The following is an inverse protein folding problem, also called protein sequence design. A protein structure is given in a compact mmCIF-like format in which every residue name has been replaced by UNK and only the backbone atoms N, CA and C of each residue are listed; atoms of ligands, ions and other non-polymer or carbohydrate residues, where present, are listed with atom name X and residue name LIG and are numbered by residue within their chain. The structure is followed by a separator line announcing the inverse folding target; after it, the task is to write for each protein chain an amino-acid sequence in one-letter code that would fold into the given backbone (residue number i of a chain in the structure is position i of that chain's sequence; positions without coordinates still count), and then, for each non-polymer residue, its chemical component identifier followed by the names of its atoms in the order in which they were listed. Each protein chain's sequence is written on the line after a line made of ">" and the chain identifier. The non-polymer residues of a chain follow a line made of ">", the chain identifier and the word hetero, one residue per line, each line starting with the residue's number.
data_IF_557951040665
#
_entry.id   IF_557951040665
#
_cell.length_a   1.000
_cell.length_b   1.000
_cell.length_c   1.000
_cell.angle_alpha   90.00
_cell.angle_beta   90.00
_cell.angle_gamma   90.00
#
_symmetry.space_group_name_H-M   'P 1'
#
loop_
_entity.id
_entity.type
_entity.pdbx_description
1 polymer ?
#
# COMPACT_ATOMS: atom_id res chain seq x y z
N UNK A 1 -16.06 -38.48 10.50
CA UNK A 1 -15.05 -37.72 10.64
C UNK A 1 -15.46 -36.49 9.94
N UNK A 2 -15.58 -35.12 9.94
CA UNK A 2 -15.57 -34.35 9.10
C UNK A 2 -13.60 -33.89 9.63
N UNK A 3 -13.02 -33.96 8.29
CA UNK A 3 -11.87 -33.33 8.78
C UNK A 3 -12.27 -32.11 7.97
N UNK A 4 -12.12 -30.91 8.94
CA UNK A 4 -11.62 -29.27 8.93
C UNK A 4 -11.34 -28.92 7.46
N UNK A 5 -11.97 -28.28 6.63
CA UNK A 5 -11.60 -28.14 5.43
C UNK A 5 -10.98 -26.87 5.52
N UNK A 6 -9.25 -26.67 5.09
CA UNK A 6 -8.83 -25.45 4.98
C UNK A 6 -9.70 -24.20 4.07
N UNK A 7 -9.93 -23.06 4.70
CA UNK A 7 -10.70 -21.77 3.86
C UNK A 7 -10.58 -21.79 2.41
N UNK A 8 -11.30 -22.62 1.87
CA UNK A 8 -10.74 -22.25 -0.20
C UNK A 8 -11.71 -21.33 -0.91
N UNK A 9 -12.49 -20.60 -0.06
CA UNK A 9 -13.10 -19.50 -0.29
C UNK A 9 -12.97 -18.01 -0.42
N UNK A 10 -12.31 -17.98 0.75
CA UNK A 10 -11.13 -16.30 1.42
C UNK A 10 -9.52 -17.01 1.03
N UNK A 11 -9.26 -15.93 0.32
CA UNK A 11 -7.92 -16.00 0.44
C UNK A 11 -7.13 -15.05 1.31
N UNK A 12 -5.97 -15.65 2.06
CA UNK A 12 -5.26 -15.25 3.65
C UNK A 12 -5.11 -13.75 3.01
N UNK A 13 -5.72 -12.98 4.51
CA UNK A 13 -4.80 -11.44 4.58
C UNK A 13 -5.01 -11.39 6.07
N UNK A 14 -3.83 -10.56 6.54
CA UNK A 14 -3.03 -10.13 7.58
C UNK A 14 -3.66 -8.69 7.50
N UNK A 15 -3.94 -8.54 9.05
CA UNK A 15 -4.44 -7.08 9.35
C UNK A 15 -3.77 -6.34 10.46
N UNK A 16 -3.20 -5.65 10.45
CA UNK A 16 -2.79 -4.78 11.95
C UNK A 16 -2.91 -3.28 11.84
N UNK A 17 -3.12 -2.87 13.65
CA UNK A 17 -3.22 -1.21 13.66
C UNK A 17 -2.53 -0.41 14.20
N UNK A 18 -2.15 0.50 13.65
CA UNK A 18 -1.27 1.28 13.47
C UNK A 18 -1.59 2.57 13.58
N UNK A 19 -0.95 3.77 14.66
CA UNK A 19 -1.38 4.85 14.76
C UNK A 19 -0.64 5.91 13.62
N UNK A 20 -1.89 7.09 13.19
CA UNK A 20 -1.50 8.06 12.61
C UNK A 20 -1.31 9.19 12.72
N UNK A 21 0.65 9.37 12.75
CA UNK A 21 0.93 10.96 13.15
C UNK A 21 1.41 11.77 11.66
N UNK A 22 0.91 11.50 10.93
CA UNK A 22 0.95 11.83 9.09
C UNK A 22 0.53 13.64 9.06
N UNK A 23 0.35 14.12 10.56
CA UNK A 23 -0.79 15.21 10.09
C UNK A 23 -1.60 15.72 9.65
N UNK A 24 -2.33 14.68 8.53
CA UNK A 24 -3.75 14.53 8.45
C UNK A 24 -4.39 13.41 8.03
N UNK A 25 -5.37 13.29 7.60
CA UNK A 25 -5.82 11.98 7.39
C UNK A 25 -5.68 11.25 6.05
N UNK A 26 -5.28 9.90 7.04
CA UNK A 26 -5.02 8.73 6.11
C UNK A 26 -6.25 8.08 5.35
N UNK A 27 -6.39 8.43 4.00
CA UNK A 27 -7.87 8.07 3.17
C UNK A 27 -7.83 6.60 3.16
N UNK A 28 -8.68 5.86 2.86
CA UNK A 28 -8.83 4.52 2.76
C UNK A 28 -8.35 4.02 1.03
N UNK A 29 -7.27 2.62 1.03
CA UNK A 29 -6.54 2.84 0.51
C UNK A 29 -5.27 3.23 -0.14
N UNK A 30 -4.97 4.10 0.85
CA UNK A 30 -3.74 4.82 0.91
C UNK A 30 -2.87 3.91 1.30
N UNK A 31 -1.49 4.12 0.75
CA UNK A 31 -0.13 3.31 1.13
C UNK A 31 0.00 4.21 2.54
N UNK A 32 0.53 3.71 3.53
CA UNK A 32 1.62 3.85 4.58
C UNK A 32 2.69 3.33 5.12
N UNK A 33 3.76 4.28 5.76
CA UNK A 33 5.06 3.89 5.93
C UNK A 33 5.10 3.63 7.29
N UNK A 34 6.13 2.76 7.80
CA UNK A 34 6.53 3.10 9.35
C UNK A 34 7.30 4.27 9.47
N UNK A 35 6.81 5.32 10.66
CA UNK A 35 7.72 6.67 10.92
C UNK A 35 8.66 5.69 11.89
N UNK A 36 10.05 6.43 11.33
CA UNK A 36 11.73 6.25 12.17
C UNK A 36 11.61 7.35 13.42
N UNK A 37 11.31 8.10 13.05
CA UNK A 37 11.46 9.39 14.09
C UNK A 37 10.56 9.05 15.63
N UNK A 38 9.13 8.14 15.44
CA UNK A 38 8.89 8.22 16.61
C UNK A 38 9.00 6.47 17.42
N UNK A 39 9.60 6.02 18.72
CA UNK A 39 10.03 5.13 19.48
C UNK A 39 9.00 4.40 19.48
N UNK A 40 7.52 4.34 19.36
CA UNK A 40 6.80 3.39 20.05
C UNK A 40 6.49 2.31 18.89
N UNK A 41 7.12 2.23 17.75
CA UNK A 41 7.44 1.35 16.54
C UNK A 41 5.67 0.99 16.40
N UNK A 42 4.84 1.93 16.76
CA UNK A 42 3.58 1.58 15.79
C UNK A 42 3.26 2.54 14.92
N UNK A 43 3.49 4.09 15.28
CA UNK A 43 3.43 4.99 14.07
C UNK A 43 3.68 4.67 12.83
N UNK A 44 2.92 5.45 11.92
CA UNK A 44 3.38 5.79 10.28
C UNK A 44 2.78 7.18 10.39
N UNK A 45 3.27 7.10 9.19
CA UNK A 45 3.18 8.91 8.49
C UNK A 45 3.19 8.87 7.12
N UNK A 46 3.24 9.37 6.14
CA UNK A 46 3.02 9.77 5.24
C UNK A 46 4.43 9.34 4.00
N UNK A 47 4.63 8.90 3.16
CA UNK A 47 6.00 8.21 2.47
C UNK A 47 6.62 9.55 2.26
N UNK A 48 7.78 9.49 2.98
CA UNK A 48 9.39 10.38 2.73
C UNK A 48 10.23 10.04 2.59
N UNK A 49 11.41 10.67 1.54
CA UNK A 49 12.14 10.09 0.73
C UNK A 49 13.24 9.01 1.78
N UNK A 50 13.28 9.03 2.93
CA UNK A 50 14.08 8.29 4.15
C UNK A 50 13.17 7.11 4.46
N UNK A 51 11.52 6.80 4.27
CA UNK A 51 10.64 5.79 4.69
C UNK A 51 10.50 4.77 3.74
N UNK A 52 10.77 5.26 2.10
CA UNK A 52 9.68 4.65 0.75
C UNK A 52 10.32 3.12 0.75
N UNK A 53 11.01 2.46 1.48
CA UNK A 53 10.87 1.18 1.54
C UNK A 53 10.54 0.74 3.11
N UNK A 54 10.00 1.14 3.70
CA UNK A 54 9.44 0.95 5.07
C UNK A 54 7.69 0.63 4.87
N UNK A 55 7.35 0.52 4.31
CA UNK A 55 5.59 0.62 3.81
C UNK A 55 4.93 -0.49 5.00
N UNK A 56 4.09 0.24 5.39
CA UNK A 56 3.90 -0.57 6.64
C UNK A 56 2.63 -1.67 5.68
N UNK A 57 2.07 -0.74 4.91
CA UNK A 57 0.65 -1.64 3.84
C UNK A 57 -0.28 -0.51 4.02
N UNK A 58 -1.64 -0.92 3.22
CA UNK A 58 -2.37 0.08 2.91
C UNK A 58 -3.71 -0.02 3.82
N UNK A 59 -4.18 1.52 4.00
CA UNK A 59 -4.97 1.53 4.98
C UNK A 59 -6.75 1.33 4.45
N UNK A 60 -7.34 0.63 5.40
CA UNK A 60 -8.61 -0.10 5.25
C UNK A 60 -9.77 0.89 5.31
N UNK A 61 -9.03 1.70 6.15
CA UNK A 61 -10.62 2.66 6.58
C UNK A 61 -9.96 4.00 6.35
N UNK A 62 -10.82 4.96 6.47
CA UNK A 62 -9.64 6.48 6.76
C UNK A 62 -9.62 6.61 8.24
N UNK A 63 -8.36 6.85 8.71
CA UNK A 63 -7.87 7.11 9.68
C UNK A 63 -7.44 8.44 10.23
N UNK A 64 -7.84 9.08 10.82
CA UNK A 64 -7.88 10.39 11.44
C UNK A 64 -6.59 10.19 11.81
N UNK A 65 -6.02 11.53 11.71
CA UNK A 65 -4.86 12.46 12.49
C UNK A 65 -4.84 12.03 14.13
N UNK A 66 -3.78 11.79 14.61
CA UNK A 66 -3.33 11.55 16.11
C UNK A 66 -4.80 10.30 16.32
N UNK A 67 -4.85 8.94 15.27
CA UNK A 67 -5.78 8.08 15.94
C UNK A 67 -5.09 6.61 15.22
N UNK A 68 -5.79 5.86 15.53
CA UNK A 68 -5.25 4.18 15.15
C UNK A 68 -6.00 3.80 14.04
N UNK A 69 -5.78 3.36 13.10
CA UNK A 69 -6.70 2.34 12.27
C UNK A 69 -6.09 1.39 11.65
N UNK A 70 -6.65 0.45 10.82
CA UNK A 70 -6.05 -0.85 10.95
C UNK A 70 -6.02 -0.87 9.07
N UNK A 71 -4.94 -1.67 9.01
CA UNK A 71 -3.89 -1.66 7.73
C UNK A 71 -4.08 -3.21 7.76
N UNK A 72 -4.34 -3.36 5.76
CA UNK A 72 -3.59 -4.65 5.30
C UNK A 72 -2.05 -4.71 4.88
N UNK A 73 -1.55 -5.94 5.52
CA UNK A 73 -0.58 -6.25 5.66
C UNK A 73 -0.13 -7.36 4.15
N UNK A 74 -0.74 -7.89 4.27
CA UNK A 74 -0.85 -9.45 3.35
C UNK A 74 -1.89 -9.32 2.81
N UNK A 75 -2.15 -10.50 1.42
CA UNK A 75 -3.05 -11.08 0.94
C UNK A 75 -3.83 -9.83 -0.73
N UNK A 76 -4.68 -10.86 -0.89
CA UNK A 76 -4.83 -9.90 -2.57
C UNK A 76 -5.97 -8.53 -1.70
N UNK A 77 -6.43 -7.12 -2.17
CA UNK A 77 -6.91 -6.43 -1.89
C UNK A 77 -7.65 -5.96 -3.26
N UNK A 78 -8.44 -5.33 -3.48
CA UNK A 78 -9.35 -5.38 -4.70
C UNK A 78 -9.24 -3.72 -4.81
N UNK A 79 -8.35 -2.99 -4.11
CA UNK A 79 -8.65 -1.10 -3.80
C UNK A 79 -7.21 -1.33 -3.07
N UNK A 80 -6.60 -0.67 -3.94
CA UNK A 80 -5.45 0.59 -3.69
C UNK A 80 -5.00 1.55 -4.82
N UNK A 81 -4.57 2.62 -3.86
CA UNK A 81 -4.32 4.11 -4.67
C UNK A 81 -3.15 4.13 -5.64
N UNK A 82 -3.01 3.56 -6.61
CA UNK A 82 -2.31 3.50 -7.74
C UNK A 82 -2.28 5.07 -8.68
N UNK A 83 -1.03 5.77 -9.08
CA UNK A 83 -1.08 6.62 -10.24
C UNK A 83 -0.54 5.66 -11.28
N UNK A 84 -1.21 6.28 -12.67
CA UNK A 84 -0.10 5.93 -14.19
C UNK A 84 0.80 6.84 -14.51
N UNK A 85 1.27 6.50 -15.56
CA UNK A 85 2.25 7.06 -15.84
C UNK A 85 2.08 7.64 -17.53
N UNK A 86 2.96 8.45 -18.21
CA UNK A 86 2.34 9.16 -19.62
C UNK A 86 2.73 8.20 -20.00
N UNK A 87 4.09 7.38 -20.10
CA UNK A 87 5.29 6.96 -20.93
C UNK A 87 4.71 5.50 -20.88
N UNK A 88 4.52 4.97 -20.03
CA UNK A 88 4.54 3.46 -19.49
C UNK A 88 3.45 2.81 -18.18
N UNK A 89 2.38 1.83 -18.60
CA UNK A 89 1.49 1.34 -18.49
C UNK A 89 1.98 0.54 -17.17
N UNK A 90 1.12 0.58 -16.11
CA UNK A 90 1.70 -0.26 -15.44
C UNK A 90 0.87 -1.75 -15.22
N UNK A 91 1.36 -2.54 -15.27
CA UNK A 91 1.43 -3.97 -16.12
C UNK A 91 0.93 -5.02 -14.36
N UNK A 92 -0.34 -5.95 -14.80
CA UNK A 92 -0.44 -6.65 -13.91
C UNK A 92 0.91 -7.53 -13.63
N UNK A 93 1.46 -7.56 -12.08
CA UNK A 93 2.68 -8.30 -11.57
C UNK A 93 3.66 -6.99 -11.59
N UNK A 94 3.70 -6.13 -11.95
CA UNK A 94 4.60 -4.75 -11.82
C UNK A 94 4.78 -4.40 -9.99
N UNK A 95 5.58 -4.07 -9.83
CA UNK A 95 6.39 -4.25 -8.40
C UNK A 95 5.04 -2.29 -8.33
N UNK A 96 5.00 -2.06 -7.78
CA UNK A 96 4.24 -0.91 -6.56
C UNK A 96 5.03 -0.56 -5.41
N UNK A 97 6.08 0.57 -5.25
CA UNK A 97 6.35 1.52 -4.73
C UNK A 97 6.03 3.04 -4.08
N UNK A 98 5.95 3.19 -2.66
CA UNK A 98 5.08 4.30 -2.50
C UNK A 98 6.08 5.49 -3.15
N UNK A 99 5.34 6.71 -3.10
CA UNK A 99 5.86 8.20 -3.74
C UNK A 99 6.38 8.83 -2.84
N UNK A 100 7.72 9.34 -2.66
CA UNK A 100 7.89 10.62 -1.76
C UNK A 100 6.57 11.94 -1.66
N UNK A 101 6.71 12.09 -0.65
CA UNK A 101 5.18 12.78 -0.07
C UNK A 101 3.54 12.56 -0.90
N UNK A 102 3.59 11.57 -1.25
CA UNK A 102 2.58 11.51 -2.08
C UNK A 102 1.98 9.96 -1.37
N UNK A 103 0.79 10.15 -1.72
CA UNK A 103 -0.64 9.15 -1.10
C UNK A 103 -1.15 8.16 -1.69
N UNK A 104 -0.24 7.95 -3.28
CA UNK A 104 -0.42 6.58 -3.99
C UNK A 104 1.07 5.93 -4.20
N UNK A 105 0.85 4.90 -4.72
CA UNK A 105 1.55 3.75 -4.94
C UNK A 105 2.01 4.12 -6.79
N UNK A 106 3.30 3.90 -6.94
CA UNK A 106 3.42 4.06 -8.50
C UNK A 106 4.12 2.87 -8.68
N UNK A 107 4.22 2.88 -9.81
CA UNK A 107 5.49 1.68 -10.53
C UNK A 107 6.78 1.75 -10.06
N UNK A 108 7.67 0.75 -9.72
CA UNK A 108 9.11 0.81 -9.47
C UNK A 108 9.69 0.92 -11.28
N UNK A 109 10.41 1.71 -11.34
CA UNK A 109 11.58 1.80 -12.27
C UNK A 109 12.29 0.40 -12.30
N UNK A 110 12.97 0.05 -13.54
CA UNK A 110 13.27 -1.82 -13.79
C UNK A 110 14.89 -1.71 -12.42
N UNK A 111 15.42 -0.51 -12.32
CA UNK A 111 16.79 0.11 -11.14
C UNK A 111 16.86 0.80 -10.29
N UNK A 112 15.63 0.37 -9.35
CA UNK A 112 15.54 1.48 -7.70
C UNK A 112 15.80 0.77 -6.92
N UNK A 113 16.36 -0.60 -6.99
CA UNK A 113 17.14 -1.18 -5.79
C UNK A 113 15.41 -1.68 -4.78
N UNK A 114 14.71 -1.47 -4.96
CA UNK A 114 13.22 -1.52 -4.05
C UNK A 114 13.16 -2.66 -3.98
N UNK A 115 12.90 -3.36 -2.79
CA UNK A 115 12.26 -4.88 -2.49
C UNK A 115 11.10 -4.35 -2.49
N UNK A 116 9.74 -4.89 -3.86
CA UNK A 116 8.57 -4.56 -3.86
C UNK A 116 7.92 -4.95 -2.90
N UNK A 117 7.13 -4.29 -2.05
CA UNK A 117 6.23 -4.86 -0.64
C UNK A 117 4.58 -5.30 -1.57
N UNK A 118 4.61 -4.68 -2.42
CA UNK A 118 2.73 -4.38 -3.46
C UNK A 118 2.95 -4.42 -4.82
N UNK A 119 2.09 -5.50 -5.19
CA UNK A 119 2.51 -5.97 -6.48
C UNK A 119 0.72 -5.78 -7.24
N UNK A 120 0.88 -4.89 -8.51
CA UNK A 120 -0.39 -4.96 -9.25
C UNK A 120 -1.05 -5.65 -9.74
N UNK A 121 -2.11 -5.97 -9.33
CA UNK A 121 -3.19 -7.17 -9.29
C UNK A 121 -4.25 -6.79 -10.63
N UNK A 122 -3.92 -5.50 -11.39
CA UNK A 122 -4.24 -5.38 -12.69
C UNK A 122 -3.74 -4.26 -13.34
N UNK A 123 -3.71 -4.11 -14.49
CA UNK A 123 -3.26 -3.04 -15.60
C UNK A 123 -3.78 -2.21 -15.11
N UNK A 124 -3.08 -0.90 -15.30
CA UNK A 124 -3.52 0.68 -14.61
C UNK A 124 -3.04 1.57 -16.59
N UNK A 125 -3.91 1.79 -17.41
CA UNK A 125 -3.05 2.37 -18.85
C UNK A 125 -2.46 3.69 -18.53
N UNK A 126 -1.84 4.10 -19.11
CA UNK A 126 -1.46 5.22 -19.23
C UNK A 126 -1.94 6.61 -19.34
N UNK A 127 -1.92 7.61 -18.94
CA UNK A 127 -3.00 9.15 -19.43
C UNK A 127 -1.97 10.61 -19.75
N UNK A 128 -2.14 11.00 -20.49
CA UNK A 128 -1.69 12.13 -21.17
C UNK A 128 -1.45 13.30 -19.83
N UNK A 129 -2.59 13.03 -19.01
CA UNK A 129 -2.57 13.73 -17.47
C UNK A 129 -2.62 12.42 -16.03
N UNK A 130 -1.14 12.58 -16.03
CA UNK A 130 -1.39 11.01 -14.45
C UNK A 130 -2.28 11.46 -13.61
N UNK A 131 -3.33 10.36 -13.29
CA UNK A 131 -4.11 10.77 -12.32
C UNK A 131 -4.09 9.38 -11.25
N UNK A 132 -3.72 9.54 -9.94
CA UNK A 132 -4.26 8.18 -9.02
C UNK A 132 -5.24 7.67 -8.94
N UNK A 133 -5.90 6.43 -9.02
CA UNK A 133 -6.89 5.85 -9.10
C UNK A 133 -6.80 4.02 -8.42
N UNK A 134 -8.27 4.04 -7.47
CA UNK A 134 -8.62 2.74 -7.08
C UNK A 134 -7.87 1.55 -7.74
N UNK A 135 -7.23 0.76 -7.84
CA UNK A 135 -6.23 -0.88 -8.33
C UNK A 135 -6.03 -1.94 -7.90
N UNK A 136 -5.96 -2.90 -8.26
CA UNK A 136 -6.09 -4.36 -7.65
C UNK A 136 -5.00 -4.27 -7.36
N UNK A 137 -4.28 -5.26 -6.09
CA UNK A 137 -3.07 -5.43 -5.80
C UNK A 137 -2.73 -6.34 -4.58
N UNK A 138 -1.67 -6.77 -4.82
CA UNK A 138 -1.42 -7.99 -3.95
C UNK A 138 -0.09 -7.32 -2.71
N UNK A 139 -0.54 -7.72 -1.55
CA UNK A 139 0.08 -7.04 -0.41
C UNK A 139 1.32 -8.11 0.13
N UNK A 140 2.32 -7.82 0.52
CA UNK A 140 3.68 -8.40 1.34
C UNK A 140 4.22 -7.71 1.74
N UNK A 141 3.90 -7.16 2.82
CA UNK A 141 4.53 -5.75 3.57
C UNK A 141 4.65 -6.70 4.85
N UNK A 142 5.70 -6.46 5.66
CA UNK A 142 6.41 -6.96 6.35
C UNK A 142 7.34 -8.50 6.57
#
# INVERSE_FOLDING_TARGET
>A
MLFQRINREDAERVFAIFYNIAGATITANYPAVWDVSAPDGVAVSKPATATLSLIVGIATENVLDSAYGKFQLYGYRGSAFVTNDTSVAVAAGDILIPVNAQWYLARSAASDGKSGFVYAGAAVATNTTPAAANAKCFIRCL
#
